data_IF_390496137199
#
_entry.id   IF_390496137199
#
_cell.length_a   1.000
_cell.length_b   1.000
_cell.length_c   1.000
_cell.angle_alpha   90.00
_cell.angle_beta   90.00
_cell.angle_gamma   90.00
#
_symmetry.space_group_name_H-M   'P 1'
#
loop_
_entity.id
_entity.type
_entity.pdbx_description
1 polymer ?
#
# COMPACT_ATOMS: atom_id res chain seq x y z
N UNK A 1 -19.01 3.02 -19.64
CA UNK A 1 -18.22 2.24 -18.15
C UNK A 1 -17.36 2.27 -18.08
N UNK A 2 -16.18 2.57 -16.54
CA UNK A 2 -15.66 2.96 -16.65
C UNK A 2 -14.89 1.56 -16.35
N UNK A 3 -13.69 1.67 -16.78
CA UNK A 3 -12.59 0.69 -17.25
C UNK A 3 -12.13 0.20 -15.07
N UNK A 4 -11.96 -1.23 -15.03
CA UNK A 4 -11.85 -1.77 -14.20
C UNK A 4 -10.18 -0.81 -13.02
N UNK A 5 -9.44 -1.64 -14.41
CA UNK A 5 -8.15 -1.30 -13.86
C UNK A 5 -7.90 0.54 -15.30
N UNK A 6 -7.19 1.26 -14.48
CA UNK A 6 -6.74 2.28 -15.11
C UNK A 6 -4.69 2.35 -14.74
N UNK A 7 -4.15 2.65 -16.02
CA UNK A 7 -2.63 3.09 -15.61
C UNK A 7 -1.98 3.98 -16.07
N UNK A 8 -1.01 4.41 -15.45
CA UNK A 8 -0.44 5.67 -15.85
C UNK A 8 1.41 5.22 -15.49
N UNK A 9 2.15 5.73 -16.50
CA UNK A 9 3.80 5.90 -15.61
C UNK A 9 4.30 6.29 -14.86
N UNK A 10 4.87 5.93 -13.37
CA UNK A 10 4.75 6.76 -12.17
C UNK A 10 6.53 7.42 -12.71
N UNK A 11 6.94 6.78 -13.09
CA UNK A 11 8.84 7.24 -13.67
C UNK A 11 9.49 6.45 -14.35
N UNK A 12 10.46 5.82 -14.72
CA UNK A 12 11.24 5.26 -15.74
C UNK A 12 11.07 3.99 -15.83
N UNK A 13 10.80 3.21 -14.30
CA UNK A 13 10.74 1.72 -14.44
C UNK A 13 9.08 1.45 -13.94
N UNK A 14 8.47 2.25 -12.98
CA UNK A 14 7.32 2.17 -12.81
C UNK A 14 6.07 2.54 -12.86
N UNK A 15 5.01 1.63 -12.90
CA UNK A 15 3.75 2.42 -13.53
C UNK A 15 2.96 2.36 -12.07
N UNK A 16 1.86 3.16 -11.82
CA UNK A 16 0.65 3.09 -11.29
C UNK A 16 -0.58 3.09 -11.92
N UNK A 17 -1.29 1.27 -11.49
CA UNK A 17 -2.51 0.81 -11.52
C UNK A 17 -3.26 1.37 -10.78
N UNK A 18 -4.45 1.64 -10.67
CA UNK A 18 -5.92 2.01 -10.05
C UNK A 18 -6.71 1.49 -10.68
N UNK A 19 -7.21 0.41 -9.65
CA UNK A 19 -8.70 -0.31 -9.34
C UNK A 19 -9.61 0.28 -8.95
N UNK A 20 -10.67 0.07 -10.12
CA UNK A 20 -11.69 1.11 -9.85
C UNK A 20 -12.97 -0.82 -9.21
N UNK A 21 -12.84 -0.57 -7.79
CA UNK A 21 -13.47 -1.92 -7.20
C UNK A 21 -14.96 -1.44 -6.99
N UNK A 22 -15.57 -2.40 -6.53
CA UNK A 22 -17.07 -2.14 -6.12
C UNK A 22 -17.29 -1.75 -4.34
N UNK A 23 -16.22 -2.00 -3.94
CA UNK A 23 -15.93 -1.69 -2.23
C UNK A 23 -15.79 -0.08 -2.25
N UNK A 24 -15.45 0.37 -2.92
CA UNK A 24 -15.04 1.77 -3.03
C UNK A 24 -13.51 2.35 -2.59
N UNK A 25 -12.64 1.33 -2.30
CA UNK A 25 -11.40 1.55 -2.00
C UNK A 25 -10.01 2.26 -2.88
N UNK A 26 -10.31 2.01 -3.83
CA UNK A 26 -9.59 2.29 -5.56
C UNK A 26 -8.11 1.79 -4.83
N UNK A 27 -7.53 1.23 -4.56
CA UNK A 27 -6.08 1.00 -3.89
C UNK A 27 -4.99 1.33 -5.60
N UNK A 28 -4.41 1.56 -4.96
CA UNK A 28 -3.13 2.18 -5.75
C UNK A 28 -1.73 0.92 -6.02
N UNK A 29 -1.96 0.50 -6.89
CA UNK A 29 -0.60 -1.12 -7.73
C UNK A 29 0.21 -0.43 -8.10
N UNK A 30 1.13 -0.60 -7.63
CA UNK A 30 2.57 -0.32 -8.10
C UNK A 30 3.33 -1.57 -8.91
N UNK A 31 3.50 -1.44 -10.17
CA UNK A 31 4.19 -2.41 -11.33
C UNK A 31 5.61 -1.98 -12.11
N UNK A 32 6.73 -2.29 -11.32
CA UNK A 32 7.83 -1.99 -11.70
C UNK A 32 8.48 -2.99 -12.71
N UNK A 33 9.26 -2.48 -13.69
CA UNK A 33 9.06 -3.69 -14.88
C UNK A 33 11.10 -3.67 -14.59
N UNK A 34 11.53 -4.72 -14.39
CA UNK A 34 12.93 -5.14 -13.88
C UNK A 34 13.54 -6.03 -15.56
N UNK A 35 14.26 -5.58 -16.45
CA UNK A 35 14.75 -6.12 -17.22
C UNK A 35 15.80 -7.25 -17.12
N UNK A 36 16.75 -7.31 -15.41
CA UNK A 36 17.69 -7.98 -15.66
C UNK A 36 17.83 -8.96 -14.19
N UNK A 37 17.52 -9.41 -13.33
CA UNK A 37 16.67 -10.87 -14.19
C UNK A 37 15.04 -9.99 -14.44
N UNK A 38 14.79 -10.51 -15.77
CA UNK A 38 13.30 -10.28 -16.35
C UNK A 38 12.22 -10.88 -15.20
N UNK A 39 11.77 -9.48 -14.45
CA UNK A 39 11.09 -9.39 -13.15
C UNK A 39 9.65 -8.54 -13.44
N UNK A 40 8.68 -8.81 -13.38
CA UNK A 40 7.62 -8.03 -12.87
C UNK A 40 7.73 -7.61 -10.72
N UNK A 41 8.06 -6.18 -10.31
CA UNK A 41 7.72 -6.01 -8.93
C UNK A 41 6.42 -5.61 -8.94
N UNK A 42 5.64 -6.05 -8.10
CA UNK A 42 4.38 -5.68 -7.86
C UNK A 42 4.21 -5.46 -6.23
N UNK A 43 4.07 -4.39 -5.78
CA UNK A 43 3.09 -3.69 -5.18
C UNK A 43 1.25 -3.85 -4.65
N UNK A 44 1.28 -4.58 -3.95
CA UNK A 44 0.05 -5.39 -3.72
C UNK A 44 -0.65 -5.68 -5.21
N UNK A 45 -2.02 -6.42 -4.54
CA UNK A 45 -2.80 -6.75 -5.77
C UNK A 45 -4.66 -6.27 -5.84
N UNK A 46 -4.65 -5.60 -5.24
CA UNK A 46 -6.07 -4.85 -5.10
C UNK A 46 -7.30 -5.87 -4.65
N UNK A 47 -8.42 -5.33 -5.04
CA UNK A 47 -9.70 -5.91 -4.88
C UNK A 47 -10.02 -7.51 -5.36
N UNK A 48 -9.49 -7.68 -6.04
CA UNK A 48 -9.10 -9.30 -6.98
C UNK A 48 -10.12 -8.88 -8.44
N UNK A 49 -10.36 -7.45 -8.91
CA UNK A 49 -11.13 -7.49 -9.98
C UNK A 49 -12.36 -7.73 -10.21
N UNK A 50 -13.60 -7.12 -11.51
CA UNK A 50 -14.27 -7.35 -11.42
C UNK A 50 -14.98 -8.87 -11.74
N UNK A 51 -16.05 -8.60 -10.75
CA UNK A 51 -17.14 -10.51 -11.37
C UNK A 51 -18.24 -10.65 -12.43
N UNK A 52 -17.82 -9.41 -13.26
CA UNK A 52 -18.46 -9.21 -14.48
C UNK A 52 -17.64 -9.49 -15.74
N UNK A 53 -18.59 -9.62 -16.81
CA UNK A 53 -18.21 -9.61 -18.01
C UNK A 53 -18.20 -8.16 -18.73
N UNK A 54 -16.90 -7.30 -18.43
CA UNK A 54 -16.43 -6.49 -18.97
C UNK A 54 -15.21 -6.41 -20.12
N UNK A 55 -15.01 -5.26 -21.04
CA UNK A 55 -14.03 -5.33 -21.52
C UNK A 55 -12.66 -5.30 -21.43
N UNK A 56 -12.40 -5.46 -20.58
CA UNK A 56 -11.02 -4.70 -20.15
C UNK A 56 -10.43 -5.63 -19.09
N UNK A 57 -10.40 -6.80 -19.41
CA UNK A 57 -9.67 -8.06 -18.23
C UNK A 57 -10.38 -7.91 -16.87
N UNK A 58 -10.92 -9.32 -16.67
CA UNK A 58 -11.31 -10.17 -15.57
C UNK A 58 -11.07 -9.90 -14.26
N UNK A 59 -9.22 -9.96 -14.28
CA UNK A 59 -8.43 -9.21 -13.21
C UNK A 59 -6.79 -8.68 -13.07
N UNK A 60 -6.25 -8.06 -12.51
CA UNK A 60 -4.64 -7.75 -12.91
C UNK A 60 -3.89 -8.37 -13.67
N UNK A 61 -4.02 -9.47 -13.35
CA UNK A 61 -2.81 -10.42 -13.95
C UNK A 61 -3.41 -10.26 -15.54
N UNK A 62 -4.60 -10.66 -16.08
CA UNK A 62 -4.88 -10.63 -17.07
C UNK A 62 -4.59 -8.80 -18.03
N UNK A 63 -4.96 -7.86 -16.76
CA UNK A 63 -4.74 -6.75 -17.42
C UNK A 63 -3.07 -6.31 -17.32
N UNK A 64 -2.51 -6.59 -16.47
CA UNK A 64 -0.95 -6.65 -16.77
C UNK A 64 -0.30 -7.29 -17.92
N UNK A 65 -0.86 -8.25 -18.38
CA UNK A 65 0.03 -9.23 -19.27
C UNK A 65 -1.32 -8.91 -20.82
N UNK A 66 -2.23 -8.62 -20.91
CA UNK A 66 -3.16 -8.54 -21.99
C UNK A 66 -3.07 -6.55 -22.54
N UNK A 67 -2.88 -5.89 -21.23
CA UNK A 67 -4.07 -4.73 -21.66
C UNK A 67 -2.98 -3.65 -22.80
N UNK A 68 -3.04 -3.37 -23.34
CA UNK A 68 -2.18 -2.01 -24.07
C UNK A 68 -2.19 -1.05 -23.49
N UNK A 69 -1.02 -0.48 -23.27
CA UNK A 69 -0.69 0.59 -22.10
C UNK A 69 -0.10 1.73 -22.99
N UNK A 70 -0.95 2.93 -23.28
CA UNK A 70 0.06 3.96 -24.42
C UNK A 70 1.45 4.59 -23.99
N UNK A 71 1.31 4.39 -22.55
CA UNK A 71 2.34 5.21 -22.06
C UNK A 71 3.88 3.93 -21.89
N UNK A 72 3.18 3.02 -22.42
CA UNK A 72 4.70 1.65 -22.32
C UNK A 72 4.48 1.28 -23.92
N UNK A 73 4.16 2.43 -24.85
CA UNK A 73 4.08 1.83 -26.78
C UNK A 73 3.26 1.56 -27.01
N UNK A 74 1.98 1.14 -26.42
CA UNK A 74 1.17 0.55 -26.55
C UNK A 74 1.35 -0.56 -26.56
N UNK A 75 1.88 -1.55 -25.84
CA UNK A 75 2.47 -3.28 -25.44
C UNK A 75 1.62 -3.34 -23.69
N UNK A 76 1.27 -4.21 -24.15
CA UNK A 76 1.38 -4.67 -22.26
C UNK A 76 2.33 -4.51 -21.51
N UNK A 77 2.04 -4.53 -19.86
CA UNK A 77 3.31 -3.95 -18.84
C UNK A 77 4.58 -5.87 -18.87
N UNK A 78 3.73 -6.83 -18.83
CA UNK A 78 4.10 -7.78 -19.13
C UNK A 78 3.83 -9.07 -20.03
N UNK A 79 3.70 -8.88 -21.33
CA UNK A 79 3.11 -9.43 -22.79
C UNK A 79 3.74 -10.94 -22.59
N UNK A 80 2.66 -11.88 -23.28
CA UNK A 80 2.95 -13.29 -23.46
C UNK A 80 3.84 -13.48 -24.18
N UNK A 81 4.71 -14.58 -24.36
CA UNK A 81 5.33 -15.36 -25.27
C UNK A 81 4.62 -15.84 -26.07
N UNK A 82 4.77 -16.91 -27.39
CA UNK A 82 4.52 -17.47 -28.13
C UNK A 82 3.63 -18.81 -27.45
N UNK A 83 4.30 -19.28 -26.27
CA UNK A 83 3.61 -20.56 -25.64
C UNK A 83 2.53 -19.68 -24.69
N UNK A 84 2.55 -18.49 -24.74
CA UNK A 84 0.91 -18.31 -23.76
C UNK A 84 1.88 -17.96 -22.10
N UNK A 85 3.56 -18.19 -21.94
CA UNK A 85 3.43 -17.68 -20.64
C UNK A 85 4.01 -16.18 -20.49
N UNK A 86 3.88 -16.04 -19.51
CA UNK A 86 4.69 -14.13 -19.56
C UNK A 86 6.21 -14.12 -19.28
N UNK A 87 6.22 -13.24 -20.18
CA UNK A 87 7.61 -12.93 -20.15
C UNK A 87 8.35 -12.54 -18.79
N UNK A 88 7.94 -12.01 -17.96
CA UNK A 88 8.83 -11.64 -16.68
C UNK A 88 8.02 -12.69 -15.71
N UNK A 89 8.52 -13.04 -14.56
CA UNK A 89 8.26 -13.36 -13.15
C UNK A 89 7.42 -12.11 -12.56
N UNK A 90 6.78 -13.25 -11.04
CA UNK A 90 6.44 -11.95 -10.59
C UNK A 90 7.36 -11.38 -8.86
N UNK A 91 7.68 -10.82 -8.40
CA UNK A 91 7.94 -10.88 -7.07
C UNK A 91 6.78 -9.89 -6.70
N UNK A 92 6.27 -9.89 -5.69
CA UNK A 92 4.79 -9.26 -4.85
C UNK A 92 5.59 -9.33 -3.48
N UNK A 93 4.89 -7.54 -3.48
CA UNK A 93 5.23 -7.13 -1.98
C UNK A 93 4.10 -6.87 -1.60
N UNK A 94 3.49 -7.81 -0.61
CA UNK A 94 2.12 -7.45 -0.59
C UNK A 94 2.82 -6.16 1.26
N UNK A 95 2.43 -5.25 1.59
CA UNK A 95 2.20 -4.21 2.32
C UNK A 95 1.53 -4.46 3.91
N UNK A 96 0.72 -5.33 3.27
CA UNK A 96 -0.14 -5.90 4.75
C UNK A 96 -1.11 -6.61 3.78
N UNK A 97 -2.17 -7.26 4.82
CA UNK A 97 -3.06 -8.47 4.73
C UNK A 97 -4.46 -8.14 4.41
N UNK A 98 -4.61 -6.71 4.06
CA UNK A 98 -6.33 -6.29 3.80
C UNK A 98 -6.52 -6.99 2.89
N UNK A 99 -8.21 -7.27 2.43
CA UNK A 99 -8.48 -7.47 1.21
C UNK A 99 -8.06 -6.99 0.41
N UNK A 100 -7.77 -5.20 -0.03
CA UNK A 100 -7.88 -4.59 -1.00
C UNK A 100 -6.54 -4.56 -1.38
N UNK A 101 -5.81 -5.00 -0.64
CA UNK A 101 -3.72 -5.24 -0.82
C UNK A 101 -4.11 -6.77 -1.61
N UNK A 102 -4.40 -7.63 -0.87
CA UNK A 102 -3.93 -9.48 -1.36
C UNK A 102 -5.01 -10.04 -1.97
N UNK A 103 -6.49 -9.82 -2.68
CA UNK A 103 -7.04 -10.11 -3.25
C UNK A 103 -7.07 -11.41 -4.78
N UNK A 104 -6.31 -9.90 -4.77
CA UNK A 104 -5.75 -10.47 -6.67
C UNK A 104 -5.12 -11.58 -6.35
N UNK A 105 -4.24 -11.78 -5.68
CA UNK A 105 -2.92 -12.70 -5.32
C UNK A 105 -3.85 -14.02 -5.81
N UNK A 106 -4.76 -14.64 -5.85
CA UNK A 106 -5.46 -15.97 -6.45
C UNK A 106 -5.01 -16.21 -7.89
N UNK A 107 -4.91 -15.01 -8.67
CA UNK A 107 -4.44 -14.98 -9.81
C UNK A 107 -2.73 -14.80 -10.48
N UNK A 108 -1.92 -15.29 -9.34
CA UNK A 108 -1.10 -15.26 -9.33
C UNK A 108 -0.17 -16.99 -8.54
N UNK A 109 -0.05 -17.85 -9.48
CA UNK A 109 0.43 -19.18 -8.96
C UNK A 109 2.25 -18.95 -8.40
N UNK A 110 1.97 -20.26 -7.63
CA UNK A 110 3.59 -19.96 -6.71
C UNK A 110 4.89 -20.61 -7.73
N UNK A 111 4.31 -21.12 -8.83
CA UNK A 111 5.28 -21.31 -9.99
C UNK A 111 6.06 -19.99 -10.94
N UNK A 112 5.44 -18.92 -10.60
CA UNK A 112 5.52 -18.06 -11.35
C UNK A 112 5.66 -16.85 -10.96
N UNK A 113 5.43 -16.83 -8.93
CA UNK A 113 5.00 -15.70 -8.25
C UNK A 113 6.45 -16.01 -6.96
N UNK A 114 6.88 -15.12 -6.44
CA UNK A 114 7.59 -14.68 -5.78
C UNK A 114 6.64 -13.91 -4.43
N UNK A 115 6.42 -14.16 -3.59
CA UNK A 115 5.12 -13.50 -2.51
C UNK A 115 5.98 -13.00 -1.27
N UNK A 116 6.21 -11.60 -0.68
CA UNK A 116 6.93 -11.42 0.21
C UNK A 116 5.95 -10.87 1.13
N UNK A 117 6.24 -10.86 2.43
CA UNK A 117 5.25 -10.28 3.61
C UNK A 117 6.29 -10.14 4.69
N UNK A 118 6.14 -9.13 5.53
CA UNK A 118 6.60 -8.61 6.60
C UNK A 118 6.56 -10.26 7.59
N UNK A 119 7.95 -10.11 7.94
CA UNK A 119 8.41 -11.07 9.17
C UNK A 119 7.96 -10.40 11.02
N UNK A 120 7.67 -9.14 11.17
CA UNK A 120 7.62 -8.74 12.29
C UNK A 120 6.52 -9.06 13.00
N UNK A 121 4.89 -9.72 12.19
CA UNK A 121 3.91 -10.20 13.26
C UNK A 121 3.44 -11.44 12.13
N UNK A 122 4.35 -12.82 11.78
CA UNK A 122 3.55 -13.55 11.28
C UNK A 122 2.49 -14.02 11.84
N UNK A 123 1.80 -13.78 13.08
CA UNK A 123 0.61 -14.93 13.55
C UNK A 123 -0.54 -14.13 13.26
N UNK A 124 -0.28 -12.61 13.05
CA UNK A 124 -1.26 -11.63 12.38
C UNK A 124 -2.10 -12.34 10.39
N UNK A 125 -0.82 -12.66 10.21
CA UNK A 125 -1.42 -13.48 9.15
C UNK A 125 -1.66 -15.12 8.73
N UNK A 126 -1.13 -16.15 9.94
CA UNK A 126 -1.19 -17.01 9.74
C UNK A 126 -2.20 -17.73 10.55
N UNK A 127 -2.94 -16.59 11.82
CA UNK A 127 -3.40 -17.10 13.15
C UNK A 127 -4.89 -17.34 12.39
N UNK A 128 -5.60 -15.72 11.80
CA UNK A 128 -7.13 -15.90 11.31
C UNK A 128 -6.75 -14.77 9.91
N UNK A 129 -6.01 -15.24 9.24
CA UNK A 129 -6.17 -14.34 8.29
C UNK A 129 -8.03 -13.74 7.79
N UNK A 130 -8.89 -14.50 7.59
CA UNK A 130 -10.15 -14.34 7.26
C UNK A 130 -10.41 -13.12 8.43
N UNK A 131 -10.66 -12.84 9.46
CA UNK A 131 -10.79 -11.69 10.48
C UNK A 131 -9.91 -10.61 9.43
N UNK A 132 -8.20 -10.89 9.70
CA UNK A 132 -7.20 -9.27 9.65
C UNK A 132 -7.62 -9.22 8.15
N UNK A 133 -7.75 -10.10 7.51
CA UNK A 133 -7.53 -9.47 6.32
C UNK A 133 -9.24 -8.48 5.98
N UNK A 134 -9.95 -8.70 6.69
CA UNK A 134 -11.69 -7.60 6.56
C UNK A 134 -12.46 -9.09 5.63
N UNK A 135 -11.75 -10.07 5.13
CA UNK A 135 -12.66 -10.58 4.00
C UNK A 135 -13.90 -10.94 4.57
N UNK A 136 -13.74 -11.63 5.83
CA UNK A 136 -14.83 -12.23 6.77
C UNK A 136 -16.14 -11.12 7.55
N UNK A 137 -15.41 -10.15 7.04
CA UNK A 137 -16.78 -8.98 7.51
C UNK A 137 -17.55 -8.47 6.17
N UNK A 138 -17.01 -8.50 5.10
CA UNK A 138 -17.29 -8.53 3.46
C UNK A 138 -18.12 -9.74 3.28
N UNK A 139 -17.53 -10.74 3.86
CA UNK A 139 -18.54 -12.26 3.63
C UNK A 139 -17.73 -12.67 1.95
N UNK A 140 -16.70 -12.38 1.80
CA UNK A 140 -16.35 -12.55 1.21
C UNK A 140 -14.80 -14.04 1.67
N UNK A 141 -14.01 -14.90 0.45
CA UNK A 141 -13.02 -15.80 0.79
C UNK A 141 -12.12 -14.59 0.47
N UNK A 142 -11.27 -15.25 1.85
CA UNK A 142 -9.90 -14.93 1.45
C UNK A 142 -9.18 -15.85 0.39
N UNK A 143 -8.13 -15.08 -0.43
CA UNK A 143 -6.93 -15.52 -1.78
C UNK A 143 -6.62 -17.11 -1.05
N UNK A 144 -6.19 -17.84 -1.95
CA UNK A 144 -5.33 -18.80 -1.92
C UNK A 144 -3.73 -18.53 -2.25
N UNK A 145 -2.97 -18.47 -1.26
CA UNK A 145 -1.65 -18.34 -1.75
C UNK A 145 -0.49 -18.59 -0.50
N UNK A 146 0.77 -18.47 -1.18
CA UNK A 146 1.86 -19.00 -0.15
C UNK A 146 2.85 -17.77 -0.04
N UNK A 147 3.15 -17.63 1.01
CA UNK A 147 4.17 -16.52 1.80
C UNK A 147 5.53 -17.24 0.77
N UNK A 148 6.56 -16.82 0.43
CA UNK A 148 7.37 -16.91 -0.25
C UNK A 148 8.88 -16.56 -0.02
N UNK A 149 8.69 -15.96 1.06
CA UNK A 149 9.69 -14.99 1.38
C UNK A 149 9.06 -13.98 3.24
N UNK A 150 9.48 -14.15 4.04
CA UNK A 150 8.95 -13.41 5.26
C UNK A 150 10.46 -12.63 5.69
N UNK A 151 10.06 -11.48 4.93
CA UNK A 151 10.68 -10.37 4.85
C UNK A 151 11.11 -9.56 6.47
N UNK A 152 12.45 -10.04 6.97
CA UNK A 152 13.01 -9.22 7.91
C UNK A 152 13.09 -7.37 7.47
N UNK A 153 13.22 -6.62 9.02
CA UNK A 153 13.31 -5.18 8.73
C UNK A 153 14.75 -4.81 7.81
N UNK A 154 14.75 -4.02 6.69
CA UNK A 154 16.28 -3.76 6.21
C UNK A 154 16.55 -4.75 5.37
N UNK A 155 15.82 -5.89 5.18
CA UNK A 155 16.08 -6.90 4.34
C UNK A 155 16.04 -6.48 2.77
N UNK A 156 16.71 -7.17 1.74
CA UNK A 156 16.36 -6.77 0.22
C UNK A 156 15.60 -7.63 0.03
N UNK A 157 14.69 -7.57 -1.45
CA UNK A 157 13.87 -8.60 -1.83
C UNK A 157 14.74 -9.60 -2.49
N UNK A 158 14.74 -11.26 -2.43
CA UNK A 158 15.27 -11.99 -2.84
C UNK A 158 14.74 -12.13 -4.03
N UNK A 159 15.14 -11.58 -5.36
CA UNK A 159 14.41 -11.97 -6.76
C UNK A 159 14.97 -11.65 -8.14
N UNK A 160 15.81 -11.53 -7.69
CA UNK A 160 17.46 -10.89 -8.29
C UNK A 160 19.03 -10.28 -8.05
N UNK A 161 19.77 -10.62 -8.23
CA UNK A 161 21.27 -9.89 -7.53
C UNK A 161 20.79 -8.39 -7.91
N UNK A 162 20.24 -8.41 -8.86
CA UNK A 162 20.57 -6.70 -9.04
C UNK A 162 19.68 -5.58 -8.93
N UNK A 163 18.30 -6.27 -8.21
CA UNK A 163 17.16 -5.64 -7.30
C UNK A 163 17.27 -5.14 -6.04
N UNK A 164 17.41 -3.35 -6.55
CA UNK A 164 17.82 -2.61 -5.31
C UNK A 164 16.64 -2.08 -4.64
N UNK A 165 16.10 -3.10 -4.34
CA UNK A 165 14.12 -2.81 -3.36
C UNK A 165 14.67 -3.64 -1.63
N UNK A 166 14.76 -2.67 -0.74
CA UNK A 166 14.90 -2.97 0.86
C UNK A 166 13.19 -2.47 1.47
N UNK A 167 12.86 -3.69 2.40
CA UNK A 167 11.79 -3.74 2.80
C UNK A 167 12.14 -2.87 3.86
N UNK A 168 11.31 -2.23 4.71
CA UNK A 168 11.18 -1.72 6.05
C UNK A 168 9.45 -1.95 6.84
N UNK A 169 10.10 -2.44 8.14
CA UNK A 169 8.62 -2.84 8.93
C UNK A 169 8.15 -1.50 9.06
N UNK A 170 6.86 -1.35 9.10
CA UNK A 170 6.22 -0.53 9.18
C UNK A 170 4.69 -0.46 10.10
N UNK A 171 4.55 -1.75 11.11
CA UNK A 171 3.81 -1.85 11.83
C UNK A 171 2.84 -0.68 12.62
N UNK A 172 1.59 -0.58 12.55
CA UNK A 172 0.80 0.61 12.63
C UNK A 172 -0.34 0.68 12.11
N UNK A 173 -0.79 0.96 10.90
CA UNK A 173 -2.16 0.68 10.61
C UNK A 173 -2.04 -0.98 10.55
N UNK A 174 -1.44 -1.73 10.21
CA UNK A 174 -2.11 -3.26 10.78
C UNK A 174 -0.24 -3.39 11.37
N UNK A 175 -0.63 -4.69 12.33
CA UNK A 175 0.59 -5.28 12.61
C UNK A 175 1.72 -5.76 11.61
N UNK A 176 1.18 -6.79 10.57
CA UNK A 176 2.20 -7.06 9.62
C UNK A 176 2.63 -6.28 8.91
N UNK A 177 2.38 -4.59 8.58
CA UNK A 177 2.52 -3.78 7.99
C UNK A 177 3.98 -3.52 7.57
N UNK A 178 4.56 -3.35 5.96
CA UNK A 178 5.46 -3.17 5.73
C UNK A 178 5.45 -2.29 4.51
N UNK A 179 6.96 -1.37 4.64
CA UNK A 179 6.92 -0.82 3.49
C UNK A 179 7.93 -0.42 2.80
N UNK A 180 8.55 -0.44 1.14
CA UNK A 180 9.78 -0.80 0.75
C UNK A 180 10.22 0.68 -0.17
N UNK A 181 11.63 0.45 -0.14
CA UNK A 181 12.63 1.66 -0.67
C UNK A 181 12.98 0.71 -1.94
N UNK A 182 12.85 1.34 -3.15
CA UNK A 182 13.33 1.16 -4.41
C UNK A 182 14.40 2.19 -4.56
N UNK A 183 15.53 1.86 -4.52
CA UNK A 183 16.32 2.58 -4.90
C UNK A 183 16.78 3.47 -6.28
N UNK A 184 16.42 2.61 -7.39
CA UNK A 184 17.16 2.90 -8.38
C UNK A 184 15.62 4.09 -8.74
N UNK A 185 14.97 4.24 -8.68
CA UNK A 185 13.77 4.97 -8.76
C UNK A 185 13.77 6.31 -7.51
N UNK A 186 14.11 6.04 -6.60
CA UNK A 186 13.94 6.32 -5.34
C UNK A 186 13.23 7.11 -4.85
N UNK A 187 12.23 6.09 -4.56
CA UNK A 187 10.91 6.01 -4.39
C UNK A 187 10.24 4.96 -3.24
N UNK A 188 9.62 5.51 -2.18
CA UNK A 188 9.43 5.07 -1.17
C UNK A 188 7.83 4.75 -1.04
N UNK A 189 7.80 3.12 -1.09
CA UNK A 189 5.59 2.60 -1.46
C UNK A 189 5.58 2.47 0.04
N UNK A 190 4.42 2.67 1.03
CA UNK A 190 3.92 2.53 2.13
C UNK A 190 2.72 1.89 2.08
N UNK A 191 2.21 1.72 1.72
CA UNK A 191 1.19 0.91 1.85
C UNK A 191 0.19 2.39 2.24
N UNK A 192 -0.74 1.47 3.36
CA UNK A 192 -1.71 2.34 4.24
C UNK A 192 -0.79 3.21 5.21
N UNK A 193 -0.15 3.06 5.15
CA UNK A 193 0.82 3.71 6.47
C UNK A 193 0.46 5.48 6.51
N UNK A 194 0.29 5.98 5.32
CA UNK A 194 -0.18 7.35 5.07
C UNK A 194 -0.94 7.81 3.43
N UNK A 195 -1.76 8.51 3.57
CA UNK A 195 -2.05 9.51 2.11
C UNK A 195 -2.87 10.76 2.34
N UNK A 196 -2.82 11.66 1.35
CA UNK A 196 -3.68 12.64 1.47
C UNK A 196 -4.97 12.54 1.28
N UNK A 197 -5.80 13.05 2.07
CA UNK A 197 -7.19 12.96 1.97
C UNK A 197 -8.32 13.10 0.93
N UNK A 198 -7.57 13.85 -0.41
CA UNK A 198 -8.73 13.94 -1.78
C UNK A 198 -7.89 13.49 -2.76
N UNK A 199 -8.29 13.06 -3.99
CA UNK A 199 -8.34 12.25 -4.99
C UNK A 199 -7.56 13.41 -5.98
N UNK A 200 -6.35 13.58 -6.52
CA UNK A 200 -5.49 14.42 -7.79
C UNK A 200 -6.40 15.01 -8.68
N UNK A 201 -7.85 14.09 -9.27
CA UNK A 201 -8.66 15.05 -9.81
C UNK A 201 -10.09 15.08 -8.96
N UNK A 202 -9.74 15.09 -7.71
CA UNK A 202 -11.40 15.31 -6.94
C UNK A 202 -12.45 14.75 -6.91
N UNK A 203 -12.40 13.08 -7.63
CA UNK A 203 -13.38 12.32 -7.82
C UNK A 203 -13.66 12.07 -6.84
N UNK A 204 -12.89 11.51 -5.55
CA UNK A 204 -13.03 10.73 -4.12
C UNK A 204 -11.99 11.29 -3.33
N UNK A 205 -12.55 11.08 -2.03
CA UNK A 205 -12.09 11.18 -0.63
C UNK A 205 -11.93 10.19 0.18
N UNK A 206 -11.15 10.36 0.89
CA UNK A 206 -10.42 8.95 2.10
C UNK A 206 -9.94 9.50 3.26
N UNK A 207 -10.00 9.38 4.48
CA UNK A 207 -9.31 9.45 5.63
C UNK A 207 -8.01 8.63 5.59
N UNK A 208 -6.93 8.50 6.31
CA UNK A 208 -5.91 7.79 6.71
C UNK A 208 -7.03 6.71 7.52
N UNK A 209 -7.21 5.57 7.33
CA UNK A 209 -7.96 4.61 8.03
C UNK A 209 -6.99 3.97 9.14
N UNK A 210 -7.43 3.67 10.13
CA UNK A 210 -7.01 2.28 10.89
C UNK A 210 -8.25 1.52 11.72
N UNK A 211 -7.82 0.46 11.28
CA UNK A 211 -8.72 -0.97 12.03
C UNK A 211 -8.73 -0.82 13.52
N UNK A 212 -9.53 -1.72 13.82
CA UNK A 212 -9.54 -2.35 15.46
C UNK A 212 -8.19 -2.40 15.85
N UNK A 213 -7.50 -3.65 15.05
CA UNK A 213 -5.79 -3.95 15.33
C UNK A 213 -4.42 -3.23 15.71
N UNK A 214 -5.04 -1.83 14.67
CA UNK A 214 -4.25 -0.87 14.76
C UNK A 214 -3.44 -0.20 15.67
N UNK A 215 -2.39 0.19 16.15
CA UNK A 215 -1.37 0.56 16.97
C UNK A 215 -0.76 1.84 16.73
N UNK A 216 -1.30 3.32 17.18
CA UNK A 216 -0.86 4.43 17.50
C UNK A 216 0.79 4.80 17.73
N UNK A 217 1.09 3.81 18.92
CA UNK A 217 2.84 3.83 19.35
C UNK A 217 3.24 3.06 18.25
N UNK A 218 3.61 1.97 17.43
CA UNK A 218 3.97 1.36 17.00
C UNK A 218 3.94 2.47 15.27
N UNK A 219 2.97 2.69 15.53
CA UNK A 219 2.74 3.81 13.79
C UNK A 219 3.66 5.09 14.02
N UNK A 220 3.56 5.58 15.55
CA UNK A 220 4.33 6.78 15.47
C UNK A 220 6.23 6.72 15.25
N UNK A 221 6.62 5.26 15.80
CA UNK A 221 7.79 4.60 15.76
C UNK A 221 7.86 4.57 14.32
N UNK A 222 7.13 4.08 13.31
CA UNK A 222 7.37 3.98 11.90
C UNK A 222 7.14 4.79 10.97
N UNK A 223 6.59 6.05 11.56
CA UNK A 223 6.72 7.22 10.98
C UNK A 223 8.34 8.36 11.42
N UNK A 224 8.65 7.95 12.41
CA UNK A 224 10.35 8.47 13.39
C UNK A 224 10.94 7.46 11.95
N UNK A 225 10.83 6.18 11.58
CA UNK A 225 11.82 5.19 11.42
C UNK A 225 11.62 6.15 9.56
N UNK A 226 10.79 5.80 9.29
CA UNK A 226 11.08 6.43 8.07
C UNK A 226 11.37 7.92 7.34
N UNK A 227 11.01 8.78 8.59
CA UNK A 227 11.90 10.28 8.56
C UNK A 227 13.46 10.16 8.30
N UNK A 228 13.43 9.27 9.05
CA UNK A 228 15.06 9.17 9.46
C UNK A 228 15.63 8.69 8.33
N UNK A 229 15.19 7.29 7.91
CA UNK A 229 15.53 7.16 6.71
C UNK A 229 15.46 7.53 5.44
N UNK A 230 14.39 8.14 4.70
CA UNK A 230 14.32 9.76 4.42
C UNK A 230 15.59 10.65 3.92
N UNK A 231 15.55 11.45 5.18
CA UNK A 231 16.60 12.30 5.52
C UNK A 231 18.16 11.48 5.09
N UNK A 232 18.21 10.34 5.69
CA UNK A 232 19.80 9.81 4.91
C UNK A 232 19.72 9.60 3.64
N UNK A 233 19.15 9.11 2.94
CA UNK A 233 18.88 8.71 1.48
C UNK A 233 18.76 10.51 0.96
N UNK A 234 18.26 11.19 1.62
CA UNK A 234 18.26 12.86 1.00
C UNK A 234 19.51 13.74 1.07
N UNK A 235 20.35 13.19 2.03
CA UNK A 235 21.78 13.14 2.40
C UNK A 235 22.80 12.57 1.48
N UNK A 236 23.01 11.94 0.61
CA UNK A 236 23.28 10.84 -0.19
C UNK A 236 23.55 12.27 -1.27
N UNK A 237 24.60 12.57 -1.46
CA UNK A 237 25.43 13.83 -2.59
C UNK A 237 24.62 13.23 -4.21
N UNK A 238 24.57 14.04 -5.00
CA UNK A 238 23.97 14.57 -6.03
C UNK A 238 22.89 13.74 -6.54
N UNK A 239 22.15 12.70 -5.59
CA UNK A 239 20.91 12.30 -5.99
C UNK A 239 19.01 13.45 -5.51
N UNK A 240 18.12 12.83 -6.52
CA UNK A 240 17.27 13.23 -6.59
C UNK A 240 16.71 13.40 -5.17
N UNK A 241 15.70 14.35 -4.83
CA UNK A 241 14.92 13.74 -3.06
C UNK A 241 13.88 12.47 -3.50
N UNK A 242 13.65 11.64 -2.56
CA UNK A 242 12.76 10.72 -2.40
C UNK A 242 11.73 10.42 -2.69
N UNK A 243 11.02 10.02 -3.31
CA UNK A 243 9.47 10.32 -3.58
C UNK A 243 8.49 9.17 -2.63
N UNK A 244 7.54 9.47 -2.49
CA UNK A 244 6.48 8.90 -1.76
C UNK A 244 5.22 8.20 -2.61
N UNK A 245 4.75 7.51 -2.44
CA UNK A 245 3.96 6.60 -2.98
C UNK A 245 3.15 5.40 -2.02
N UNK A 246 1.67 5.77 -1.60
CA UNK A 246 0.99 5.28 -0.62
C UNK A 246 -0.50 3.87 -1.82
N UNK A 247 -1.00 3.33 -0.86
CA UNK A 247 -1.72 2.37 -0.75
C UNK A 247 -2.98 3.19 -1.60
N UNK A 248 -3.68 4.37 -1.53
CA UNK A 248 -4.63 4.79 -2.07
C UNK A 248 -3.78 6.46 -2.15
N UNK A 249 -4.97 7.25 -3.02
CA UNK A 249 -4.66 8.64 -3.30
C UNK A 249 -3.28 9.53 -3.69
N UNK A 250 -2.54 9.11 -3.10
CA UNK A 250 -1.13 9.83 -2.52
C UNK A 250 -0.30 8.97 -3.67
N UNK A 251 0.33 9.27 -4.74
CA UNK A 251 0.74 8.00 -5.83
C UNK A 251 2.63 8.84 -6.26
N UNK A 252 2.69 10.22 -6.06
CA UNK A 252 4.17 10.58 -5.94
C UNK A 252 4.22 11.48 -5.30
N UNK A 253 4.93 11.93 -4.34
CA UNK A 253 5.05 13.47 -3.42
C UNK A 253 6.50 13.43 -3.03
N UNK A 254 7.20 14.42 -2.72
CA UNK A 254 7.96 14.67 -1.57
C UNK A 254 7.94 13.44 -0.19
N UNK A 255 9.12 12.39 -0.43
CA UNK A 255 8.68 12.14 1.05
C UNK A 255 8.96 12.59 2.54
N UNK A 256 10.10 13.69 2.74
CA UNK A 256 10.23 14.11 3.23
C UNK A 256 8.98 14.99 3.98
N UNK A 257 8.88 15.96 3.34
CA UNK A 257 7.51 16.62 3.29
C UNK A 257 6.03 16.17 4.03
N UNK A 258 5.28 15.32 3.37
CA UNK A 258 4.22 14.40 3.54
C UNK A 258 4.26 13.47 4.77
N UNK A 259 5.47 13.45 5.34
CA UNK A 259 5.70 12.18 6.66
C UNK A 259 6.02 12.99 7.57
N UNK A 260 6.96 14.39 7.26
CA UNK A 260 6.69 15.54 8.66
C UNK A 260 5.25 15.97 8.92
N UNK A 261 4.31 15.98 7.88
CA UNK A 261 3.37 16.59 8.13
C UNK A 261 2.20 15.57 8.75
N UNK A 262 2.40 14.90 8.08
CA UNK A 262 1.41 13.26 9.14
C UNK A 262 2.02 13.46 10.40
N UNK A 263 3.44 12.87 10.66
CA UNK A 263 3.76 13.16 12.41
C UNK A 263 3.56 14.51 12.67
N UNK A 264 2.80 15.48 12.21
CA UNK A 264 2.64 16.41 12.95
C UNK A 264 1.37 16.39 13.42
N UNK A 265 -0.08 16.20 11.88
CA UNK A 265 -1.28 15.67 12.21
C UNK A 265 -1.13 14.91 13.60
N UNK A 266 -0.86 13.64 13.87
CA UNK A 266 -0.79 12.86 14.83
C UNK A 266 -0.50 13.44 16.36
N UNK A 267 0.38 14.29 16.14
CA UNK A 267 0.85 15.13 17.43
C UNK A 267 -0.39 15.59 17.84
N UNK A 268 -1.15 17.04 16.53
CA UNK A 268 -1.78 17.47 16.79
C UNK A 268 -3.07 16.69 17.63
N UNK A 269 -3.63 15.35 17.02
CA UNK A 269 -4.63 14.67 17.35
C UNK A 269 -4.71 14.55 18.62
N UNK A 270 -3.40 14.31 18.92
CA UNK A 270 -3.00 13.86 20.48
C UNK A 270 -3.03 14.71 21.42
N UNK A 271 -2.98 16.19 21.30
CA UNK A 271 -3.00 17.15 22.02
C UNK A 271 -4.05 17.71 21.90
N UNK A 272 -4.92 16.99 20.86
CA UNK A 272 -6.48 17.56 21.08
C UNK A 272 -6.85 18.72 20.48
N UNK A 273 -6.49 19.12 19.29
CA UNK A 273 -6.27 20.42 18.51
C UNK A 273 -6.90 19.75 17.20
N UNK A 274 -7.22 18.91 16.93
CA UNK A 274 -7.95 18.18 15.63
C UNK A 274 -9.34 17.88 16.47
N UNK A 275 -10.40 18.38 15.63
CA UNK A 275 -11.53 17.90 15.97
C UNK A 275 -12.12 17.02 15.99
N UNK A 276 -12.85 16.50 16.51
CA UNK A 276 -13.95 14.62 15.98
C UNK A 276 -15.19 15.46 15.35
N UNK A 277 -15.40 15.28 13.96
CA UNK A 277 -16.66 15.65 13.14
C UNK A 277 -17.47 14.28 12.69
N UNK A 278 -17.29 13.75 13.22
CA UNK A 278 -17.97 11.94 13.11
C UNK A 278 -17.59 11.28 13.99
N UNK A 279 -18.63 10.62 15.02
CA UNK A 279 -18.39 9.52 15.73
C UNK A 279 -19.45 8.13 15.58
N UNK A 280 -18.81 7.13 15.25
CA UNK A 280 -20.04 5.48 14.70
C UNK A 280 -19.60 4.61 15.55
N UNK A 281 -20.36 3.51 15.82
CA UNK A 281 -20.02 2.31 16.00
C UNK A 281 -19.85 1.37 15.08
N UNK A 282 -18.96 0.92 15.33
CA UNK A 282 -18.26 -0.12 14.61
C UNK A 282 -17.61 -1.45 14.91
N UNK A 283 -18.12 -2.61 14.33
CA UNK A 283 -17.81 -3.87 15.17
C UNK A 283 -17.19 -3.98 16.63
N UNK A 284 -18.20 -3.08 17.45
CA UNK A 284 -18.51 -3.12 18.72
C UNK A 284 -17.47 -1.88 19.55
N UNK A 285 -16.95 -1.14 18.80
CA UNK A 285 -16.32 0.11 19.41
C UNK A 285 -16.15 1.24 18.44
N UNK A 286 -16.06 2.18 19.15
CA UNK A 286 -16.51 3.43 18.84
C UNK A 286 -15.16 4.36 17.46
N UNK A 287 -15.95 4.11 16.60
CA UNK A 287 -14.91 5.27 15.55
C UNK A 287 -15.21 6.25 15.46
N UNK A 288 -14.21 7.23 15.22
CA UNK A 288 -14.23 8.60 14.91
C UNK A 288 -12.92 9.77 14.29
N UNK A 289 -13.74 10.14 13.28
CA UNK A 289 -13.36 11.05 12.28
C UNK A 289 -12.54 12.45 12.72
N UNK A 290 -11.20 12.50 12.67
CA UNK A 290 -10.13 13.75 13.22
C UNK A 290 -10.29 14.49 12.26
N UNK A 291 -10.69 15.57 11.64
CA UNK A 291 -10.56 16.47 10.79
C UNK A 291 -10.50 17.75 11.22
N UNK A 292 -9.50 18.87 10.61
CA UNK A 292 -9.54 20.40 11.00
C UNK A 292 -10.01 20.87 10.08
N UNK A 293 -10.63 22.30 10.38
CA UNK A 293 -11.86 22.81 9.66
C UNK A 293 -11.39 23.33 8.06
N UNK A 294 -12.20 23.58 7.41
CA UNK A 294 -11.65 24.20 6.03
C UNK A 294 -11.60 23.07 5.20
N UNK A 295 -10.40 23.12 4.16
CA UNK A 295 -9.72 21.86 3.62
C UNK A 295 -8.58 21.41 3.75
N UNK A 296 -8.58 20.46 4.75
CA UNK A 296 -7.50 20.11 4.94
C UNK A 296 -6.66 18.98 4.33
N UNK A 297 -5.38 19.10 4.45
CA UNK A 297 -5.06 18.32 3.61
C UNK A 297 -4.65 16.88 3.97
N UNK A 298 -5.39 16.19 5.16
CA UNK A 298 -5.53 15.19 5.80
C UNK A 298 -6.76 14.41 6.67
N UNK A 299 -7.20 13.71 6.79
CA UNK A 299 -8.23 13.46 8.22
C UNK A 299 -7.78 11.73 8.94
N UNK A 300 -8.02 11.55 9.29
CA UNK A 300 -7.71 10.37 10.14
C UNK A 300 -8.63 9.98 10.69
N UNK A 301 -9.46 8.26 10.30
CA UNK A 301 -10.38 7.78 11.25
C UNK A 301 -9.93 6.27 11.50
N UNK A 302 -10.67 5.97 12.83
CA UNK A 302 -9.89 5.06 13.73
C UNK A 302 -11.00 4.76 14.91
N UNK A 303 -10.70 3.22 15.42
CA UNK A 303 -11.29 3.40 17.07
C UNK A 303 -10.85 4.86 17.79
N UNK A 304 -11.34 4.99 18.38
CA UNK A 304 -10.91 6.06 19.34
C UNK A 304 -10.64 6.06 20.17
N UNK A 305 -10.36 4.53 21.16
CA UNK A 305 -9.36 3.88 21.79
C UNK A 305 -7.89 3.96 21.51
N UNK A 306 -7.79 3.91 20.60
CA UNK A 306 -6.55 3.86 19.80
C UNK A 306 -5.53 5.38 20.15
N UNK A 307 -6.45 6.53 19.74
CA UNK A 307 -5.70 8.39 20.02
C UNK A 307 -6.08 8.19 21.63
N UNK A 308 -6.69 7.77 22.45
CA UNK A 308 -7.09 7.47 23.57
C UNK A 308 -5.55 6.87 24.37
N UNK A 309 -5.16 5.16 23.75
CA UNK A 309 -4.29 4.74 24.40
C UNK A 309 -3.07 5.42 24.32
N UNK A 310 -2.61 6.01 22.77
CA UNK A 310 -1.59 6.86 22.90
C UNK A 310 -1.38 7.93 23.34
N UNK A 311 -2.21 8.52 23.36
CA UNK A 311 -2.41 10.10 24.28
C UNK A 311 -1.67 9.76 25.33
N UNK A 312 -1.88 8.28 26.69
CA UNK A 312 -1.40 8.35 27.62
C UNK A 312 0.23 8.22 27.79
N UNK A 313 0.53 7.23 26.73
CA UNK A 313 1.81 7.44 25.85
C UNK A 313 3.20 8.68 26.03
N UNK A 314 2.13 9.52 24.93
CA UNK A 314 3.16 10.70 24.11
C UNK A 314 2.55 11.80 25.21
N UNK A 315 1.78 12.13 26.46
CA UNK A 315 1.27 13.19 26.90
C UNK A 315 1.38 13.22 28.37
N UNK A 316 1.65 12.06 29.06
CA UNK A 316 1.91 11.84 30.15
C UNK A 316 3.48 11.20 30.15
N UNK A 317 4.53 11.42 29.21
CA UNK A 317 6.09 11.05 29.03
C UNK A 317 6.56 12.58 28.90
#
# INVERSE_FOLDING_TARGET
>A
MKAYFSCSRLNSSTFLIVESDQFGEYPFIYVKLCDDPPLVVLSDTGCGGGTGREKNSANLKDFIETYPIPENGGKPLNPRDSDGKPLRTYSIVCSHCHYDHILGLAHFPASSSHIVASSFDKAFIEDNLPEHSLCQSLGISVPDYKISQWAEDYEKVYSGPHLNIQILHTPGHTPDELAYYDKDERHLFVGDTLYERVAKDKSYEQPIMFPKEGNLMHYMQSLEKLITFVNEKNAEPDEARVKIGCGHITSSVDASEILLAVKQLFLDIFAGKVPIVQSEERRGEEYVLYRAEGEPRFSVNGPKRLVLDARKAFVNS
#
